data_IF_827511666431
#
_entry.id   IF_827511666431
#
_cell.length_a   1.000
_cell.length_b   1.000
_cell.length_c   1.000
_cell.angle_alpha   90.00
_cell.angle_beta   90.00
_cell.angle_gamma   90.00
#
_symmetry.space_group_name_H-M   'P 1'
#
loop_
_entity.id
_entity.type
_entity.pdbx_description
1 polymer ?
#
# COMPACT_ATOMS: atom_id res chain seq x y z
N UNK A 1 1.88 17.31 11.19
CA UNK A 1 2.71 15.95 11.43
C UNK A 1 2.04 15.51 12.44
N UNK A 2 1.89 14.20 12.63
CA UNK A 2 1.27 13.62 14.28
C UNK A 2 2.66 14.32 15.08
N UNK A 3 1.73 15.38 16.13
CA UNK A 3 2.69 15.61 17.20
C UNK A 3 2.31 14.89 18.93
N UNK A 4 3.64 14.65 19.42
CA UNK A 4 3.72 14.27 20.73
C UNK A 4 2.38 14.86 21.66
N UNK A 5 2.19 14.39 23.29
CA UNK A 5 1.72 15.61 23.88
C UNK A 5 2.80 16.63 24.19
N UNK A 6 3.75 16.76 23.75
CA UNK A 6 5.11 17.65 23.85
C UNK A 6 5.51 18.18 23.22
N UNK A 7 4.54 18.04 21.79
CA UNK A 7 4.66 18.90 21.20
C UNK A 7 5.31 18.17 19.61
N UNK A 8 6.25 17.05 20.19
CA UNK A 8 7.45 16.53 19.69
C UNK A 8 6.61 15.87 17.96
N UNK A 9 7.80 15.59 16.64
CA UNK A 9 6.91 14.67 15.96
C UNK A 9 6.92 13.14 16.57
N UNK A 10 6.26 12.72 16.32
CA UNK A 10 6.68 10.78 16.80
C UNK A 10 7.60 10.36 15.59
N UNK A 11 8.33 9.35 16.40
CA UNK A 11 8.86 8.74 15.49
C UNK A 11 8.46 7.39 14.86
N UNK A 12 9.58 7.24 13.39
CA UNK A 12 8.71 5.88 12.55
C UNK A 12 8.30 4.69 13.49
N UNK A 13 9.43 4.42 14.17
CA UNK A 13 9.39 3.41 15.16
C UNK A 13 7.72 3.50 16.19
N UNK A 14 7.87 4.50 16.89
CA UNK A 14 6.20 5.14 17.68
C UNK A 14 5.06 4.19 16.52
N UNK A 15 4.99 4.87 15.54
CA UNK A 15 4.14 4.67 14.42
C UNK A 15 4.01 3.40 14.12
N UNK A 16 5.13 2.93 13.65
CA UNK A 16 5.21 0.96 13.06
C UNK A 16 4.92 0.25 14.35
N UNK A 17 5.12 0.37 15.89
CA UNK A 17 4.57 -0.07 17.31
C UNK A 17 2.90 -0.13 16.76
N UNK A 18 2.37 0.97 16.86
CA UNK A 18 1.08 1.40 16.98
C UNK A 18 0.26 0.71 15.64
N UNK A 19 0.90 0.47 14.75
CA UNK A 19 -0.03 -0.63 13.86
C UNK A 19 0.56 -2.03 13.92
N UNK A 20 1.05 -2.14 14.97
CA UNK A 20 0.97 -3.57 15.15
C UNK A 20 0.37 -4.12 16.82
N UNK A 21 -0.17 -2.56 17.70
CA UNK A 21 -0.12 -3.27 18.75
C UNK A 21 -1.44 -3.78 18.72
N UNK A 22 -2.95 -3.36 17.55
CA UNK A 22 -4.02 -4.04 17.43
C UNK A 22 -3.85 -5.72 17.21
N UNK A 23 -2.43 -6.26 16.86
CA UNK A 23 -2.23 -7.53 16.75
C UNK A 23 -2.24 -8.42 18.13
N UNK A 24 -1.49 -7.46 18.79
CA UNK A 24 -1.03 -8.22 20.34
C UNK A 24 -2.71 -7.96 21.27
N UNK A 25 -3.09 -6.82 20.95
CA UNK A 25 -4.37 -6.55 22.42
C UNK A 25 -5.34 -7.41 21.94
N UNK A 26 -5.68 -7.78 20.38
CA UNK A 26 -6.86 -8.79 20.20
C UNK A 26 -6.59 -10.23 20.14
N UNK A 27 -4.96 -10.56 20.40
CA UNK A 27 -4.63 -11.47 20.72
C UNK A 27 -4.20 -12.77 19.42
N UNK A 28 -3.84 -11.75 17.79
CA UNK A 28 -4.39 -12.78 16.90
C UNK A 28 -2.83 -12.70 16.35
N UNK A 29 -1.77 -13.50 15.80
CA UNK A 29 -0.85 -13.44 14.84
C UNK A 29 -0.79 -12.61 14.00
N UNK A 30 0.34 -11.42 14.35
CA UNK A 30 1.01 -10.79 13.27
C UNK A 30 1.27 -11.04 12.13
N UNK A 31 0.59 -10.72 10.88
CA UNK A 31 0.92 -10.86 9.43
C UNK A 31 2.21 -10.73 9.24
N UNK A 32 3.43 -11.97 8.21
CA UNK A 32 4.56 -11.02 7.90
C UNK A 32 4.38 -9.94 7.30
N UNK A 33 5.51 -9.20 7.43
CA UNK A 33 5.58 -7.17 7.01
C UNK A 33 4.81 -7.00 6.89
N UNK A 34 3.62 -6.84 8.20
CA UNK A 34 2.96 -5.84 8.92
C UNK A 34 3.77 -4.62 9.33
N UNK A 35 2.66 -3.54 9.73
CA UNK A 35 3.41 -2.33 9.91
C UNK A 35 2.92 -1.23 8.67
N UNK A 36 3.88 0.01 8.42
CA UNK A 36 3.20 1.04 7.42
C UNK A 36 3.44 0.55 6.27
N UNK A 37 4.45 -0.02 5.94
CA UNK A 37 5.05 -0.95 4.75
C UNK A 37 3.77 -1.59 3.92
N UNK A 38 2.81 -2.46 4.94
CA UNK A 38 2.06 -3.24 3.90
C UNK A 38 0.60 -2.33 3.87
N UNK A 39 0.43 -0.90 4.58
CA UNK A 39 -0.50 -0.37 4.22
C UNK A 39 -0.28 0.84 2.63
N UNK A 40 1.07 0.49 2.69
CA UNK A 40 1.45 1.57 0.85
C UNK A 40 1.37 0.27 0.04
N UNK A 41 2.31 -0.74 0.40
CA UNK A 41 1.84 -1.98 -0.54
C UNK A 41 -0.46 -1.99 -1.06
N UNK A 42 -0.24 -1.82 0.11
CA UNK A 42 -2.50 -1.91 -0.41
C UNK A 42 -2.45 -1.17 -1.07
N UNK A 43 -2.31 -0.01 -0.93
CA UNK A 43 -2.33 1.37 -1.58
C UNK A 43 -2.04 0.99 -3.02
N UNK A 44 -1.01 1.15 -3.18
CA UNK A 44 -0.06 0.79 -4.29
C UNK A 44 -1.53 -0.42 -5.83
N UNK A 45 -1.46 -1.02 -5.02
CA UNK A 45 -1.75 -2.60 -5.20
C UNK A 45 -3.46 -2.22 -6.01
N UNK A 46 -4.19 -1.76 -4.89
CA UNK A 46 -5.59 -1.76 -4.66
C UNK A 46 -5.66 -0.32 -5.87
N UNK A 47 -4.74 0.42 -5.89
CA UNK A 47 -5.17 1.49 -7.43
C UNK A 47 -4.84 1.54 -8.24
N UNK A 48 -3.87 -0.08 -8.60
CA UNK A 48 -3.10 0.10 -9.86
C UNK A 48 -3.50 0.05 -11.15
N UNK A 49 -4.95 0.17 -11.45
CA UNK A 49 -5.64 0.62 -11.97
C UNK A 49 -6.32 2.50 -12.48
N UNK A 50 -5.48 2.74 -11.48
CA UNK A 50 -6.00 3.84 -12.08
C UNK A 50 -4.05 4.83 -12.52
N UNK A 51 -4.62 6.00 -12.86
CA UNK A 51 -3.09 7.09 -13.14
C UNK A 51 -2.39 6.72 -11.93
N UNK A 52 -0.66 6.36 -12.43
CA UNK A 52 0.44 6.11 -11.95
C UNK A 52 0.90 7.17 -10.88
N UNK A 53 0.62 8.42 -12.04
CA UNK A 53 1.07 9.68 -11.37
C UNK A 53 0.06 10.24 -9.97
N UNK A 54 -1.60 10.23 -10.06
CA UNK A 54 -1.86 10.47 -9.05
C UNK A 54 -1.54 9.41 -7.79
N UNK A 55 -1.40 8.13 -7.97
CA UNK A 55 -0.83 7.47 -6.82
C UNK A 55 0.09 7.58 -6.37
N UNK A 56 0.77 7.87 -7.23
CA UNK A 56 2.62 8.22 -6.89
C UNK A 56 2.07 9.54 -5.61
N UNK A 57 1.65 10.53 -6.27
CA UNK A 57 1.83 11.73 -5.58
C UNK A 57 1.06 11.65 -4.22
N UNK A 58 -0.08 10.78 -4.43
CA UNK A 58 -0.92 10.60 -3.18
C UNK A 58 -0.10 9.49 -2.12
N UNK A 59 0.40 8.67 -2.38
CA UNK A 59 1.24 7.94 -1.52
C UNK A 59 3.03 8.62 -1.15
N UNK A 60 2.87 9.55 -2.03
CA UNK A 60 4.61 10.16 -2.12
C UNK A 60 5.86 9.84 -2.41
N UNK A 61 5.65 9.06 -3.69
CA UNK A 61 6.86 8.44 -4.59
C UNK A 61 7.23 9.06 -5.08
N UNK A 62 8.88 9.07 -4.90
CA UNK A 62 9.44 9.49 -5.71
C UNK A 62 10.25 9.98 -6.91
N UNK A 63 9.64 8.28 -7.02
CA UNK A 63 10.42 7.72 -8.27
C UNK A 63 8.99 6.83 -9.08
N UNK A 64 9.40 5.78 -10.20
CA UNK A 64 8.30 4.89 -10.50
C UNK A 64 9.19 3.57 -10.29
N UNK A 65 10.42 3.88 -10.16
CA UNK A 65 10.73 2.23 -9.54
C UNK A 65 10.79 2.10 -8.12
N UNK A 66 10.43 3.37 -7.38
CA UNK A 66 10.05 2.66 -5.78
C UNK A 66 8.83 2.34 -5.88
N UNK A 67 7.70 2.90 -6.58
CA UNK A 67 6.65 2.47 -6.58
C UNK A 67 6.13 1.26 -7.41
N UNK A 68 6.82 0.89 -7.98
CA UNK A 68 6.44 -0.43 -8.42
C UNK A 68 6.89 -1.20 -7.86
N UNK A 69 7.96 -1.35 -6.46
CA UNK A 69 8.42 -2.39 -6.05
C UNK A 69 7.01 -2.22 -4.81
N UNK A 70 6.34 -1.63 -4.58
CA UNK A 70 4.78 -1.91 -4.19
C UNK A 70 3.81 -2.65 -4.70
N UNK A 71 3.71 -2.08 -6.00
CA UNK A 71 2.54 -2.61 -7.10
C UNK A 71 2.80 -4.12 -6.85
N UNK A 72 1.73 -4.78 -6.93
CA UNK A 72 1.49 -6.47 -7.04
C UNK A 72 0.64 -6.75 -8.14
N UNK A 73 1.28 -7.42 -9.19
CA UNK A 73 0.40 -7.97 -10.22
C UNK A 73 -0.37 -8.71 -9.53
N UNK A 74 -1.63 -9.31 -10.04
CA UNK A 74 -2.43 -10.58 -9.50
C UNK A 74 -3.12 -10.65 -10.78
N UNK A 75 -3.28 -12.18 -10.54
CA UNK A 75 -3.91 -13.26 -11.69
C UNK A 75 -5.35 -12.77 -12.47
N UNK A 76 -6.34 -12.47 -11.77
CA UNK A 76 -7.62 -12.00 -11.89
C UNK A 76 -7.86 -10.67 -12.74
N UNK A 77 -6.80 -9.33 -12.38
CA UNK A 77 -6.15 -8.76 -13.50
C UNK A 77 -5.93 -8.99 -14.98
N UNK A 78 -4.43 -9.98 -14.87
CA UNK A 78 -3.94 -10.21 -15.90
C UNK A 78 -5.01 -11.05 -16.41
N UNK A 79 -6.10 -11.32 -16.08
CA UNK A 79 -6.88 -12.48 -16.62
C UNK A 79 -8.20 -11.65 -17.50
N UNK A 80 -8.50 -10.46 -16.70
CA UNK A 80 -9.42 -9.29 -17.14
C UNK A 80 -8.53 -8.84 -18.56
N UNK A 81 -7.38 -8.47 -18.57
CA UNK A 81 -6.73 -7.89 -19.46
C UNK A 81 -6.62 -8.67 -20.99
N UNK A 82 -5.89 -9.91 -21.04
CA UNK A 82 -6.58 -11.30 -21.81
C UNK A 82 -8.22 -11.04 -22.32
N UNK A 83 -9.16 -10.95 -21.50
CA UNK A 83 -10.45 -11.29 -21.94
C UNK A 83 -10.65 -9.69 -22.69
N UNK A 84 -10.46 -8.66 -22.48
CA UNK A 84 -10.54 -7.99 -22.60
C UNK A 84 -10.05 -7.32 -24.17
N UNK A 85 -8.93 -7.88 -24.53
CA UNK A 85 -8.21 -8.55 -25.69
C UNK A 85 -9.05 -9.03 -26.74
N UNK A 86 -9.58 -10.10 -26.27
CA UNK A 86 -10.53 -11.03 -27.04
C UNK A 86 -11.72 -10.93 -27.63
N UNK A 87 -12.47 -9.79 -27.30
CA UNK A 87 -13.66 -9.22 -27.23
C UNK A 87 -13.37 -8.18 -28.55
N UNK A 88 -13.68 -8.53 -30.08
CA UNK A 88 -13.65 -7.45 -31.27
C UNK A 88 -14.24 -6.18 -30.89
N UNK A 89 -13.89 -5.47 -30.98
CA UNK A 89 -14.85 -4.10 -31.19
C UNK A 89 -15.91 -4.83 -32.43
N UNK A 90 -17.17 -4.86 -32.03
CA UNK A 90 -18.13 -5.37 -33.32
C UNK A 90 -18.27 -4.24 -34.43
#
# INVERSE_FOLDING_TARGET
MFQSPKGEPYSKNAVDQWMRDPYTAAGIPKPYRSGWHAFRRRLATDNKAASMKDVMELGAWRSQASFMRYVKGDRETQRAILNRRRRPAG
#
